data_IF_876444216514
#
_entry.id   IF_876444216514
#
_cell.length_a   1.000
_cell.length_b   1.000
_cell.length_c   1.000
_cell.angle_alpha   90.00
_cell.angle_beta   90.00
_cell.angle_gamma   90.00
#
_symmetry.space_group_name_H-M   'P 1'
#
loop_
_entity.id
_entity.type
_entity.pdbx_description
1 polymer ?
#
# COMPACT_ATOMS: atom_id res chain seq x y z
N UNK A 1 -35.93 53.38 37.94
CA UNK A 1 -35.50 52.80 36.62
C UNK A 1 -34.50 51.43 36.89
N UNK A 2 -34.60 50.61 36.52
CA UNK A 2 -34.26 49.24 36.27
C UNK A 2 -34.08 48.64 34.88
N UNK A 3 -33.09 48.46 34.39
CA UNK A 3 -32.34 47.90 33.51
C UNK A 3 -32.98 46.59 33.62
N UNK A 4 -33.55 45.89 32.40
CA UNK A 4 -33.99 44.55 32.41
C UNK A 4 -32.48 43.77 31.93
N UNK A 5 -32.15 42.43 32.64
CA UNK A 5 -31.10 41.73 32.10
C UNK A 5 -31.81 41.03 30.82
N UNK A 6 -30.51 40.66 29.63
CA UNK A 6 -30.79 39.79 28.58
C UNK A 6 -30.49 38.77 28.87
N UNK A 7 -31.56 37.60 28.31
CA UNK A 7 -30.92 36.58 28.48
C UNK A 7 -29.67 35.86 27.67
N UNK A 8 -28.60 35.76 28.10
CA UNK A 8 -27.47 35.11 27.29
C UNK A 8 -27.89 33.57 26.21
N UNK A 9 -27.80 33.72 24.78
CA UNK A 9 -28.21 32.33 24.49
C UNK A 9 -27.55 31.11 24.94
N UNK A 10 -27.80 30.21 25.70
CA UNK A 10 -27.00 28.89 25.16
C UNK A 10 -26.67 28.29 24.01
N UNK A 11 -25.11 28.96 23.57
CA UNK A 11 -24.86 28.78 22.44
C UNK A 11 -23.93 27.08 22.52
N UNK A 12 -24.97 26.32 21.74
CA UNK A 12 -24.50 25.26 21.18
C UNK A 12 -23.52 24.29 21.51
N UNK A 13 -24.03 23.24 22.86
CA UNK A 13 -23.10 22.41 22.93
C UNK A 13 -23.56 21.31 22.09
N UNK A 14 -24.24 21.08 20.95
CA UNK A 14 -24.59 20.69 20.08
C UNK A 14 -23.36 20.60 18.64
N UNK A 15 -22.91 21.95 18.87
CA UNK A 15 -21.97 22.03 17.57
C UNK A 15 -20.67 21.15 17.65
N UNK A 16 -20.31 20.45 18.78
CA UNK A 16 -18.94 19.68 18.53
C UNK A 16 -19.80 18.59 18.18
N UNK A 17 -20.69 18.36 18.79
CA UNK A 17 -21.03 16.81 18.69
C UNK A 17 -21.68 16.46 16.99
N UNK A 18 -22.05 17.63 16.80
CA UNK A 18 -22.07 17.88 14.88
C UNK A 18 -21.08 17.34 14.40
N UNK A 19 -20.14 18.45 14.60
CA UNK A 19 -18.84 18.60 13.82
C UNK A 19 -18.24 17.49 13.98
N UNK A 20 -18.29 16.31 14.69
CA UNK A 20 -17.51 14.94 15.16
C UNK A 20 -18.34 14.17 14.10
N UNK A 21 -19.75 14.16 14.23
CA UNK A 21 -20.37 13.25 13.18
C UNK A 21 -20.08 13.69 11.72
N UNK A 22 -20.20 14.84 11.17
CA UNK A 22 -19.97 15.13 10.06
C UNK A 22 -18.68 14.69 9.39
N UNK A 23 -17.78 14.90 10.38
CA UNK A 23 -16.65 14.15 10.26
C UNK A 23 -16.14 12.73 10.07
N UNK A 24 -16.96 12.30 10.59
CA UNK A 24 -17.08 10.54 10.87
C UNK A 24 -17.63 9.95 9.57
N UNK A 25 -18.71 10.78 9.11
CA UNK A 25 -19.48 10.82 7.83
C UNK A 25 -18.35 11.18 6.36
N UNK A 26 -17.99 12.09 6.23
CA UNK A 26 -17.42 12.41 5.26
C UNK A 26 -15.69 11.40 5.70
N UNK A 27 -14.83 11.10 6.64
CA UNK A 27 -14.56 9.51 6.15
C UNK A 27 -14.52 8.30 5.87
N UNK A 28 -15.98 8.03 6.46
CA UNK A 28 -16.93 7.15 6.15
C UNK A 28 -16.89 6.64 4.20
N UNK A 29 -17.46 7.88 3.58
CA UNK A 29 -18.32 8.44 2.37
C UNK A 29 -16.83 8.61 1.79
N UNK A 30 -15.64 8.97 2.01
CA UNK A 30 -14.21 8.66 1.50
C UNK A 30 -13.46 7.39 1.38
N UNK A 31 -14.07 6.26 1.89
CA UNK A 31 -13.46 5.22 2.22
C UNK A 31 -14.58 4.15 1.14
N UNK A 32 -15.90 4.30 1.93
CA UNK A 32 -16.52 3.46 0.96
C UNK A 32 -16.76 4.06 -0.82
N UNK A 33 -17.28 4.96 -1.18
CA UNK A 33 -17.22 5.83 -2.66
C UNK A 33 -16.21 6.23 -3.64
N UNK A 34 -15.12 5.45 -3.40
CA UNK A 34 -14.09 5.54 -4.79
C UNK A 34 -13.73 4.35 -5.52
N UNK A 35 -14.50 3.40 -5.62
CA UNK A 35 -13.90 2.19 -6.35
C UNK A 35 -13.14 2.51 -7.78
N UNK A 36 -13.76 3.53 -8.92
CA UNK A 36 -13.44 3.42 -9.82
C UNK A 36 -11.94 3.97 -10.42
N UNK A 37 -10.90 4.62 -9.44
CA UNK A 37 -9.51 5.44 -9.49
C UNK A 37 -8.68 3.93 -9.01
N UNK A 38 -9.24 2.71 -8.27
CA UNK A 38 -8.62 2.42 -7.25
C UNK A 38 -8.73 0.13 -8.27
N UNK A 39 -9.63 0.28 -8.78
CA UNK A 39 -10.04 -0.78 -9.96
C UNK A 39 -8.60 -0.93 -11.10
N UNK A 40 -8.68 0.05 -11.35
CA UNK A 40 -7.32 0.73 -12.89
C UNK A 40 -5.75 0.43 -11.76
N UNK A 41 -5.71 0.56 -10.21
CA UNK A 41 -4.30 1.04 -9.51
C UNK A 41 -3.65 0.09 -9.98
N UNK A 42 -3.69 -1.70 -9.73
CA UNK A 42 -2.88 -2.68 -9.84
C UNK A 42 -2.75 -3.16 -11.50
N UNK A 43 -3.21 -2.81 -12.31
CA UNK A 43 -3.02 -2.52 -13.56
C UNK A 43 -2.31 -1.23 -13.86
N UNK A 44 -2.27 -0.51 -13.85
CA UNK A 44 -1.27 0.90 -13.82
C UNK A 44 -0.02 0.94 -13.57
N UNK A 45 0.03 0.04 -12.30
CA UNK A 45 1.02 0.05 -11.70
C UNK A 45 1.83 -0.78 -12.51
N UNK A 46 1.46 -2.25 -12.74
CA UNK A 46 1.88 -3.36 -13.87
C UNK A 46 2.12 -2.31 -15.25
N UNK A 47 1.81 -1.76 -15.43
CA UNK A 47 1.82 -0.83 -17.25
C UNK A 47 3.33 0.23 -16.97
N UNK A 48 3.36 1.20 -15.94
CA UNK A 48 4.20 1.96 -15.02
C UNK A 48 5.62 1.14 -14.70
N UNK A 49 5.50 -0.34 -14.00
CA UNK A 49 7.03 -0.98 -13.57
C UNK A 49 7.55 -1.55 -15.15
N UNK A 50 6.60 -1.56 -16.35
CA UNK A 50 6.84 -2.31 -17.64
C UNK A 50 7.54 -1.43 -18.06
N UNK A 51 6.83 0.04 -18.22
CA UNK A 51 7.29 1.33 -19.10
C UNK A 51 8.98 2.12 -18.14
N UNK A 52 8.76 1.16 -17.11
CA UNK A 52 10.26 2.23 -16.35
C UNK A 52 11.40 1.35 -16.73
N UNK A 53 11.34 -0.21 -17.27
CA UNK A 53 12.13 -0.65 -18.23
C UNK A 53 11.85 -1.73 -19.41
N UNK A 54 11.42 -0.84 -20.08
CA UNK A 54 11.26 -1.73 -21.52
C UNK A 54 11.62 -2.97 -22.02
N UNK A 55 13.57 -2.70 -21.77
CA UNK A 55 14.22 -4.06 -22.10
C UNK A 55 14.29 -4.69 -21.46
N UNK A 56 14.15 -6.16 -22.15
CA UNK A 56 14.48 -7.20 -21.36
C UNK A 56 15.85 -7.09 -20.66
N UNK A 57 16.28 -7.33 -19.61
CA UNK A 57 18.21 -7.91 -19.81
C UNK A 57 17.94 -9.40 -19.81
N UNK A 58 19.41 -9.29 -20.19
CA UNK A 58 19.71 -10.48 -20.48
C UNK A 58 19.61 -11.68 -19.27
N UNK A 59 19.15 -12.84 -19.36
CA UNK A 59 19.03 -13.98 -18.05
C UNK A 59 20.35 -13.96 -17.37
N UNK A 60 19.89 -13.50 -16.24
CA UNK A 60 20.80 -14.09 -15.17
C UNK A 60 20.53 -15.24 -14.05
N UNK A 61 21.36 -15.81 -14.39
CA UNK A 61 21.47 -17.14 -13.36
C UNK A 61 21.85 -16.92 -11.69
N UNK A 62 20.88 -16.22 -10.62
CA UNK A 62 21.14 -15.52 -9.38
C UNK A 62 21.12 -16.86 -8.53
N UNK A 63 21.85 -17.43 -7.30
CA UNK A 63 21.51 -18.26 -6.13
C UNK A 63 20.50 -17.67 -4.94
N UNK A 64 19.70 -18.24 -5.35
CA UNK A 64 19.13 -17.89 -3.52
C UNK A 64 17.94 -16.54 -3.83
N UNK A 65 17.56 -16.35 -5.13
CA UNK A 65 16.38 -15.67 -5.78
C UNK A 65 14.99 -15.40 -4.49
N UNK A 66 14.62 -14.48 -4.06
CA UNK A 66 13.32 -14.11 -3.34
C UNK A 66 12.34 -14.53 -4.37
N UNK A 67 11.56 -15.59 -3.50
CA UNK A 67 10.62 -16.11 -4.27
C UNK A 67 9.37 -15.31 -3.43
N UNK A 68 7.85 -15.23 -4.46
CA UNK A 68 7.12 -14.85 -3.73
C UNK A 68 6.23 -16.03 -2.33
N UNK A 69 5.90 -15.33 -1.26
CA UNK A 69 5.46 -16.43 -0.20
C UNK A 69 4.02 -17.06 -0.66
N UNK A 70 4.02 -17.86 -0.95
CA UNK A 70 2.47 -19.06 -1.42
C UNK A 70 1.43 -19.12 -0.37
N UNK A 71 1.97 -18.84 0.81
CA UNK A 71 1.27 -18.17 2.39
C UNK A 71 0.25 -17.28 2.12
N UNK A 72 0.11 -16.09 1.21
CA UNK A 72 -0.14 -14.65 0.80
C UNK A 72 -1.17 -15.14 -0.10
N UNK A 73 -1.14 -15.99 -0.54
CA UNK A 73 -2.27 -16.42 -1.71
C UNK A 73 -3.67 -16.49 -1.38
N UNK A 74 -4.40 -17.07 0.02
CA UNK A 74 -5.18 -17.37 0.81
C UNK A 74 -5.73 -16.59 1.53
N UNK A 75 -5.43 -14.85 1.49
CA UNK A 75 -6.28 -13.99 2.37
C UNK A 75 -7.14 -13.59 2.37
N UNK A 76 -8.50 -14.07 3.28
CA UNK A 76 -9.81 -13.82 2.64
C UNK A 76 -10.62 -12.76 3.62
N UNK A 77 -9.86 -12.58 5.00
CA UNK A 77 -10.32 -11.22 5.63
C UNK A 77 -10.21 -9.81 5.18
N UNK A 78 -11.45 -8.58 4.97
CA UNK A 78 -11.46 -8.16 4.59
C UNK A 78 -10.36 -6.86 5.00
N UNK A 79 -9.94 -6.72 6.14
CA UNK A 79 -9.44 -6.09 6.87
C UNK A 79 -7.65 -6.43 7.11
N UNK A 80 -8.15 -7.80 7.11
CA UNK A 80 -6.38 -8.29 6.90
C UNK A 80 -5.96 -8.20 5.17
N UNK A 81 -6.71 -7.94 4.15
CA UNK A 81 -6.36 -8.10 2.85
C UNK A 81 -6.08 -6.37 2.66
N UNK A 82 -6.72 -5.57 3.00
CA UNK A 82 -6.44 -4.34 3.16
C UNK A 82 -4.82 -3.82 3.85
N UNK A 83 -5.07 -4.74 5.20
CA UNK A 83 -3.87 -4.43 6.04
C UNK A 83 -2.28 -5.05 5.63
N UNK A 84 -2.10 -6.14 4.91
CA UNK A 84 -1.08 -6.93 4.14
C UNK A 84 -1.61 -6.22 2.64
N UNK A 85 -2.43 -5.46 1.72
CA UNK A 85 -1.77 -4.62 0.58
C UNK A 85 -1.24 -3.17 1.32
N UNK A 86 -1.36 -2.48 2.49
CA UNK A 86 -0.79 -1.68 2.84
C UNK A 86 0.66 -2.00 2.65
N UNK A 87 0.58 -2.63 3.77
CA UNK A 87 2.04 -3.32 3.79
C UNK A 87 2.57 -3.37 3.01
N UNK A 88 2.44 -4.67 1.72
CA UNK A 88 3.15 -4.61 0.47
C UNK A 88 3.57 -3.39 -0.30
N UNK A 89 2.23 -2.28 -0.51
CA UNK A 89 2.85 -0.80 -0.93
C UNK A 89 3.83 -0.22 -0.17
N UNK A 90 4.44 -0.35 0.83
CA UNK A 90 5.03 0.56 1.92
C UNK A 90 6.47 -0.21 1.66
N UNK A 91 6.39 -1.50 1.28
CA UNK A 91 7.50 -1.83 0.85
C UNK A 91 8.52 -1.91 -0.27
N UNK A 92 7.37 -1.70 -1.46
CA UNK A 92 7.62 -1.41 -2.93
C UNK A 92 7.71 -0.11 -2.65
N UNK A 93 7.23 0.89 -2.35
CA UNK A 93 7.99 2.62 -2.20
C UNK A 93 9.08 2.68 -1.54
N UNK A 94 9.24 1.87 -0.24
CA UNK A 94 10.46 1.73 -0.08
C UNK A 94 11.54 1.35 -1.31
N UNK A 95 11.52 -0.23 -1.25
CA UNK A 95 12.23 -0.44 -2.24
C UNK A 95 12.49 0.05 -3.85
N UNK A 96 12.03 0.53 -4.23
CA UNK A 96 11.12 0.63 -5.48
C UNK A 96 12.22 2.62 -5.58
N UNK A 97 11.91 3.85 -4.54
CA UNK A 97 12.28 4.81 -4.35
C UNK A 97 13.95 4.69 -4.31
N UNK A 98 14.31 3.66 -3.88
CA UNK A 98 16.18 3.55 -3.44
C UNK A 98 17.11 4.07 -4.38
N UNK A 99 18.15 4.88 -3.83
CA UNK A 99 19.32 5.83 -4.76
C UNK A 99 19.83 4.98 -5.59
N UNK A 100 20.22 3.38 -5.42
CA UNK A 100 20.75 2.22 -6.04
C UNK A 100 20.24 1.92 -7.01
N UNK A 101 18.68 2.23 -7.73
CA UNK A 101 18.42 1.59 -8.81
C UNK A 101 19.01 1.80 -10.10
N UNK A 102 18.73 0.73 -11.03
CA UNK A 102 19.47 1.36 -11.98
C UNK A 102 19.27 2.36 -13.11
N UNK A 103 20.33 2.73 -13.24
CA UNK A 103 20.43 4.11 -14.32
C UNK A 103 19.44 4.16 -15.67
N UNK A 104 20.09 2.65 -16.31
CA UNK A 104 18.28 2.71 -17.46
C UNK A 104 17.05 2.58 -17.23
N UNK A 105 16.54 2.96 -15.86
CA UNK A 105 15.39 2.75 -15.63
C UNK A 105 14.80 4.33 -16.09
N UNK A 106 13.50 4.79 -16.83
CA UNK A 106 12.96 5.52 -17.23
C UNK A 106 12.77 6.56 -15.84
N UNK A 107 12.65 7.86 -15.38
CA UNK A 107 12.58 8.37 -14.29
C UNK A 107 11.15 8.49 -14.40
N UNK A 108 10.40 8.88 -15.53
CA UNK A 108 9.15 9.27 -15.41
C UNK A 108 8.07 8.52 -15.23
N UNK A 109 8.21 6.87 -15.75
CA UNK A 109 7.46 6.27 -15.35
C UNK A 109 7.81 5.48 -13.87
N UNK A 110 9.19 5.83 -13.26
CA UNK A 110 9.63 5.33 -11.71
C UNK A 110 8.53 6.56 -10.83
N UNK A 111 9.00 7.71 -11.32
CA UNK A 111 7.65 8.70 -10.60
C UNK A 111 6.76 8.65 -10.76
N UNK A 112 6.19 8.64 -11.63
CA UNK A 112 4.46 8.68 -11.64
C UNK A 112 4.16 6.82 -10.66
N UNK A 113 4.52 5.70 -11.42
CA UNK A 113 4.75 4.98 -10.42
C UNK A 113 4.83 5.39 -8.86
N UNK A 114 5.94 5.72 -7.88
CA UNK A 114 6.07 6.18 -6.70
C UNK A 114 4.84 6.93 -6.55
N UNK A 115 3.94 8.27 -6.87
CA UNK A 115 3.20 8.97 -6.73
C UNK A 115 2.04 8.59 -6.41
N UNK A 116 1.80 7.33 -7.97
CA UNK A 116 0.32 6.11 -7.14
C UNK A 116 0.61 5.20 -6.17
N UNK A 117 1.83 4.77 -5.40
CA UNK A 117 1.95 4.32 -4.63
C UNK A 117 1.83 4.65 -3.63
N UNK A 118 1.89 6.21 -3.24
CA UNK A 118 2.66 6.64 -2.08
C UNK A 118 0.48 7.41 -2.04
N UNK A 119 0.16 7.79 -3.03
CA UNK A 119 -1.65 7.82 -3.26
C UNK A 119 -2.49 6.84 -2.29
N UNK A 120 -1.99 5.40 -2.81
CA UNK A 120 -2.60 4.34 -2.46
C UNK A 120 -1.94 4.30 -1.17
N UNK A 121 -1.26 4.08 -0.49
CA UNK A 121 -0.97 3.86 0.97
C UNK A 121 -0.99 5.07 2.15
N UNK A 122 -1.49 6.04 1.55
CA UNK A 122 -1.89 7.33 2.25
C UNK A 122 -3.78 7.33 2.34
N UNK A 123 -4.66 6.33 1.43
CA UNK A 123 -5.35 6.39 1.27
C UNK A 123 -6.11 4.82 2.34
N UNK A 124 -5.16 3.48 2.27
CA UNK A 124 -5.62 2.62 3.21
C UNK A 124 -5.23 2.88 4.10
N UNK A 125 -4.23 3.66 4.85
CA UNK A 125 -3.66 4.26 5.91
C UNK A 125 -5.23 5.11 6.86
N UNK A 126 -5.64 6.08 6.18
CA UNK A 126 -6.60 6.71 6.42
C UNK A 126 -7.70 5.35 6.79
N UNK A 127 -8.23 4.72 5.86
CA UNK A 127 -9.61 4.19 6.10
C UNK A 127 -8.90 2.68 7.19
N UNK A 128 -8.02 2.26 7.50
CA UNK A 128 -7.57 1.28 8.06
C UNK A 128 -7.94 2.01 9.79
N UNK A 129 -8.70 1.01 10.83
CA UNK A 129 -8.36 1.44 12.00
C UNK A 129 -7.54 1.14 12.27
N UNK A 130 -6.73 1.69 13.87
CA UNK A 130 -5.37 1.71 14.05
C UNK A 130 -5.13 0.18 14.68
N UNK A 131 -6.27 -0.64 14.75
CA UNK A 131 -6.21 -2.04 15.33
C UNK A 131 -6.16 -2.48 14.26
N UNK A 132 -6.68 -2.68 12.85
CA UNK A 132 -6.67 -3.44 11.91
C UNK A 132 -4.99 -4.46 11.56
N UNK A 133 -3.78 -3.96 12.40
CA UNK A 133 -2.71 -4.26 11.78
C UNK A 133 -2.44 -5.19 13.72
N UNK A 134 -3.24 -5.43 14.51
CA UNK A 134 -3.39 -6.43 15.38
C UNK A 134 -4.75 -7.81 15.22
N UNK A 135 -4.03 -8.55 14.79
CA UNK A 135 -4.92 -9.93 14.52
C UNK A 135 -4.83 -10.51 16.04
N UNK A 136 -5.97 -10.33 17.24
CA UNK A 136 -5.48 -11.17 18.33
C UNK A 136 -6.64 -12.74 17.63
N UNK A 137 -5.80 -13.86 17.95
CA UNK A 137 -5.83 -14.68 18.20
C UNK A 137 -5.52 -15.91 17.17
N UNK A 138 -4.70 -14.89 16.00
CA UNK A 138 -4.34 -16.23 14.87
C UNK A 138 -2.79 -16.86 14.84
N UNK A 139 -2.62 -18.23 15.13
CA UNK A 139 -1.51 -18.57 15.43
C UNK A 139 -0.20 -18.69 14.31
N UNK A 140 0.83 -19.31 14.07
CA UNK A 140 2.05 -18.12 13.39
C UNK A 140 2.16 -18.01 11.94
N UNK A 141 1.02 -18.32 11.31
CA UNK A 141 0.85 -17.53 10.01
C UNK A 141 0.59 -16.25 9.60
N UNK A 142 1.30 -14.65 10.45
CA UNK A 142 0.52 -13.41 10.29
C UNK A 142 1.35 -13.12 9.09
N UNK A 143 0.56 -12.25 7.95
CA UNK A 143 0.94 -12.12 6.64
C UNK A 143 1.50 -11.29 6.82
N UNK A 144 1.55 -10.13 7.76
CA UNK A 144 2.66 -8.67 8.11
C UNK A 144 4.14 -9.83 8.23
N UNK A 145 4.02 -10.22 9.06
CA UNK A 145 5.73 -10.70 9.53
C UNK A 145 5.79 -11.94 8.53
N UNK A 146 5.03 -12.38 7.13
CA UNK A 146 5.47 -12.97 6.37
C UNK A 146 6.00 -12.03 5.21
N UNK A 147 5.15 -11.19 5.23
CA UNK A 147 6.12 -9.89 4.23
C UNK A 147 7.17 -9.24 4.97
N UNK A 148 6.71 -8.83 5.56
CA UNK A 148 8.64 -8.18 6.05
C UNK A 148 9.52 -9.53 6.03
N UNK A 149 9.35 -10.60 6.39
CA UNK A 149 10.57 -10.95 6.27
C UNK A 149 10.89 -11.75 4.15
N UNK A 150 9.79 -11.65 3.20
CA UNK A 150 10.22 -11.55 2.40
C UNK A 150 10.86 -10.06 1.77
N UNK A 151 10.66 -9.41 2.04
CA UNK A 151 10.63 -7.69 2.24
C UNK A 151 12.57 -7.40 2.35
N UNK A 152 12.86 -8.21 3.67
CA UNK A 152 14.09 -8.36 4.19
C UNK A 152 14.90 -9.10 3.15
N UNK A 153 14.24 -10.29 2.85
CA UNK A 153 15.45 -11.28 1.64
C UNK A 153 15.02 -10.11 0.30
N UNK A 154 14.56 -9.64 -0.40
CA UNK A 154 14.72 -8.98 -1.52
C UNK A 154 15.90 -8.01 -1.03
N UNK A 155 16.19 -7.22 0.54
CA UNK A 155 16.73 -5.94 0.67
C UNK A 155 18.14 -7.06 0.67
N UNK A 156 18.58 -8.11 1.34
CA UNK A 156 19.40 -8.97 1.52
C UNK A 156 20.09 -9.21 0.26
N UNK A 157 19.09 -9.92 -0.79
CA UNK A 157 19.19 -9.97 -2.27
C UNK A 157 20.18 -9.14 -2.55
N UNK A 158 19.49 -8.26 -2.79
CA UNK A 158 20.04 -6.45 -3.60
C UNK A 158 21.48 -6.48 -2.59
N UNK A 159 21.56 -6.37 -1.78
CA UNK A 159 23.16 -6.13 -0.85
C UNK A 159 24.02 -7.43 -1.29
N UNK A 160 23.78 -8.72 -1.36
CA UNK A 160 24.68 -9.97 -2.09
C UNK A 160 25.15 -9.63 -3.48
N UNK A 161 24.07 -8.91 -4.16
CA UNK A 161 24.61 -9.13 -5.24
C UNK A 161 24.99 -7.64 -5.36
N UNK A 162 25.37 -6.74 -4.76
CA UNK A 162 25.75 -5.36 -5.14
C UNK A 162 25.28 -4.31 -6.23
N UNK A 163 23.79 -4.27 -5.94
CA UNK A 163 22.65 -3.53 -6.60
C UNK A 163 23.28 -3.93 -8.05
N UNK A 164 23.35 -5.02 -8.89
CA UNK A 164 23.48 -5.07 -10.06
C UNK A 164 22.16 -4.99 -10.89
N UNK A 165 22.16 -4.49 -12.06
CA UNK A 165 21.38 -4.42 -12.94
C UNK A 165 20.26 -5.62 -13.22
N UNK A 166 20.74 -6.57 -13.21
CA UNK A 166 19.97 -7.99 -13.01
C UNK A 166 19.61 -8.44 -11.45
N UNK A 167 20.26 -7.96 -10.60
CA UNK A 167 19.86 -8.11 -9.24
C UNK A 167 18.11 -7.24 -9.14
N UNK A 168 18.03 -5.78 -9.90
CA UNK A 168 17.22 -5.17 -10.05
C UNK A 168 16.25 -5.57 -10.96
N UNK A 169 16.26 -6.37 -11.80
CA UNK A 169 15.42 -7.22 -12.68
C UNK A 169 14.43 -8.20 -12.01
N UNK A 170 15.36 -8.71 -11.28
CA UNK A 170 14.64 -9.59 -10.34
C UNK A 170 13.97 -8.77 -9.62
N UNK A 171 14.14 -7.78 -8.77
CA UNK A 171 13.08 -7.31 -8.07
C UNK A 171 12.00 -6.73 -9.17
N UNK A 172 12.27 -6.20 -9.80
CA UNK A 172 11.03 -5.74 -10.91
C UNK A 172 10.15 -6.98 -11.45
N UNK A 173 11.08 -8.33 -11.48
CA UNK A 173 9.69 -9.55 -11.26
C UNK A 173 9.24 -9.91 -10.05
N UNK A 174 9.80 -9.65 -8.99
CA UNK A 174 9.20 -9.75 -7.34
C UNK A 174 7.94 -8.65 -7.29
N UNK A 175 8.05 -7.53 -7.91
CA UNK A 175 7.08 -6.52 -8.36
C UNK A 175 6.19 -6.58 -8.65
N UNK A 176 6.26 -6.90 -10.09
CA UNK A 176 5.11 -7.25 -10.67
C UNK A 176 4.29 -8.58 -10.03
N UNK A 177 4.93 -9.68 -9.46
CA UNK A 177 3.95 -10.57 -8.30
C UNK A 177 3.05 -9.89 -8.01
N UNK A 178 3.58 -9.44 -6.63
CA UNK A 178 2.95 -8.40 -5.69
C UNK A 178 1.84 -7.68 -6.05
N UNK A 179 1.96 -7.04 -7.36
CA UNK A 179 0.77 -6.15 -7.75
C UNK A 179 -0.53 -7.08 -8.53
N UNK A 180 0.37 -8.04 -8.77
CA UNK A 180 -0.90 -8.80 -9.16
C UNK A 180 -1.81 -9.39 -8.35
N UNK A 181 -0.56 -9.55 -6.70
CA UNK A 181 -1.53 -10.57 -5.79
C UNK A 181 -2.25 -9.18 -4.77
N UNK A 182 -1.78 -7.90 -5.06
CA UNK A 182 -2.97 -6.34 -4.62
C UNK A 182 -3.81 -6.72 -5.45
N UNK A 183 -4.10 -7.05 -6.78
CA UNK A 183 -5.26 -6.95 -7.47
C UNK A 183 -6.29 -8.13 -7.21
N UNK A 184 -5.49 -9.51 -5.97
CA UNK A 184 -6.47 -10.60 -6.14
C UNK A 184 -6.95 -10.02 -4.87
N UNK A 185 -6.10 -9.03 -3.95
CA UNK A 185 -6.60 -8.79 -2.85
C UNK A 185 -7.87 -7.82 -2.48
N UNK A 186 -7.42 -6.63 -3.48
CA UNK A 186 -8.56 -5.58 -3.69
C UNK A 186 -10.15 -6.22 -4.56
N UNK A 187 -10.01 -7.64 -4.59
CA UNK A 187 -11.65 -8.23 -5.31
C UNK A 187 -12.12 -8.63 -3.73
N UNK A 188 -11.87 -9.32 -2.74
CA UNK A 188 -11.71 -9.44 -1.14
C UNK A 188 -12.33 -8.83 -0.86
N UNK A 189 -12.07 -7.32 -0.73
CA UNK A 189 -12.82 -6.63 0.27
C UNK A 189 -13.91 -5.68 -0.52
N UNK A 190 -15.22 -6.31 0.02
CA UNK A 190 -16.34 -5.50 -0.32
C UNK A 190 -16.22 -4.07 -0.71
N UNK A 191 -17.11 -3.38 -1.48
CA UNK A 191 -17.00 -2.26 -1.29
C UNK A 191 -18.26 -1.27 -0.32
#
# INVERSE_FOLDING_TARGET
MAVPASPQPRLARGAPALLLLLTALATALACHHRPARDATFPWRSLQLLQAMAPSPTPPCHHHQEPLFPDTLLHITHPQQAAATALRILQHLFHTLSGHTTPQHWHNDARHQLLNSLQHRIQRLQHCLPHNATLFPGQAPRNPLITIDKYFRHIQDFLRTHNHSACAWDHVRLEARLCFQHLHNLTRTVPN
#
